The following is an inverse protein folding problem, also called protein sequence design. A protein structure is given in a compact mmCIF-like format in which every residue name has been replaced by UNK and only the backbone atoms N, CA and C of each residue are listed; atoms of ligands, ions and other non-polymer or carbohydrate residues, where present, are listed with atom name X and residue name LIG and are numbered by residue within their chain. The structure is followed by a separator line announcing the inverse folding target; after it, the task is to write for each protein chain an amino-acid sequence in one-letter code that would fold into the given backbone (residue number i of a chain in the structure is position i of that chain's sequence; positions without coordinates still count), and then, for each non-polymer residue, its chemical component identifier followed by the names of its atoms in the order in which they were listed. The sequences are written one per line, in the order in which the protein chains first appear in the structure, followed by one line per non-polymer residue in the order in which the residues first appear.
data_IF_490005263560
#
_entry.id   IF_490005263560
#
_cell.length_a   1.000
_cell.length_b   1.000
_cell.length_c   1.000
_cell.angle_alpha   90.00
_cell.angle_beta   90.00
_cell.angle_gamma   90.00
#
_symmetry.space_group_name_H-M   'P 1'
#
loop_
_entity.id
_entity.type
_entity.pdbx_description
1 polymer ?
#
# COMPACT_ATOMS: atom_id res chain seq x y z
N UNK A 1 -1.13 16.40 5.97
CA UNK A 1 -0.77 15.08 5.03
C UNK A 1 -1.55 15.63 3.64
N UNK A 2 -1.41 15.51 2.38
CA UNK A 2 -1.42 15.84 1.40
C UNK A 2 -2.78 15.24 1.40
N UNK A 3 -3.87 15.92 0.13
CA UNK A 3 -4.88 15.40 -0.15
C UNK A 3 -5.23 15.63 -1.59
N UNK A 4 -5.32 14.09 -2.01
CA UNK A 4 -5.56 14.18 -3.31
C UNK A 4 -7.01 13.81 -3.54
N UNK A 5 -7.76 14.02 -4.87
CA UNK A 5 -9.16 14.07 -5.64
C UNK A 5 -8.71 13.09 -6.84
N UNK A 6 -9.68 11.94 -7.07
CA UNK A 6 -9.86 11.56 -8.00
C UNK A 6 -9.57 12.11 -9.33
N UNK A 7 -8.55 12.16 -10.29
CA UNK A 7 -8.26 12.53 -11.19
C UNK A 7 -9.27 12.38 -12.46
N UNK A 8 -9.91 11.03 -12.30
CA UNK A 8 -10.64 11.05 -14.09
C UNK A 8 -12.35 11.43 -13.64
N UNK A 9 -12.96 11.22 -12.29
CA UNK A 9 -14.15 12.17 -12.53
C UNK A 9 -14.15 12.87 -11.05
N UNK A 10 -13.67 12.95 -9.67
CA UNK A 10 -13.54 13.56 -8.85
C UNK A 10 -14.54 13.17 -8.31
N UNK A 11 -14.97 11.43 -8.02
CA UNK A 11 -15.49 10.46 -7.00
C UNK A 11 -15.41 10.87 -5.24
N UNK A 12 -14.17 10.57 -5.43
CA UNK A 12 -13.42 10.01 -3.67
C UNK A 12 -12.67 11.29 -3.46
N UNK A 13 -11.58 11.17 -2.19
CA UNK A 13 -10.94 12.34 -1.70
C UNK A 13 -10.13 11.19 -1.15
N UNK A 14 -8.57 11.03 -1.23
CA UNK A 14 -7.94 10.02 -0.19
C UNK A 14 -6.67 10.78 0.17
N UNK A 15 -6.18 10.95 1.77
CA UNK A 15 -5.05 11.69 2.48
C UNK A 15 -4.13 11.33 1.81
N UNK A 16 -2.97 11.82 1.29
CA UNK A 16 -1.83 10.85 0.49
C UNK A 16 -1.70 10.06 -0.54
N UNK A 17 -3.21 10.32 -0.94
CA UNK A 17 -3.19 9.28 -2.15
C UNK A 17 -2.15 9.56 -2.99
N UNK A 18 -1.27 10.83 -3.15
CA UNK A 18 -0.52 10.56 -4.19
C UNK A 18 0.75 9.71 -4.17
N UNK A 19 1.08 9.15 -2.84
CA UNK A 19 2.33 8.56 -2.07
C UNK A 19 2.37 6.99 -3.20
N UNK A 20 3.37 6.69 -3.42
CA UNK A 20 3.44 5.84 -4.08
C UNK A 20 4.28 4.15 -3.28
N UNK A 21 3.41 3.01 -3.58
CA UNK A 21 4.08 2.16 -3.23
C UNK A 21 4.58 0.87 -3.78
N UNK A 22 5.40 -0.42 -3.68
CA UNK A 22 5.93 -1.17 -4.18
C UNK A 22 5.82 -2.45 -3.60
N UNK A 23 6.09 -3.33 -4.26
CA UNK A 23 6.19 -4.82 -3.71
C UNK A 23 7.45 -5.46 -4.14
N UNK A 24 8.43 -4.12 -5.12
CA UNK A 24 9.61 -4.84 -5.74
C UNK A 24 9.69 -4.58 -7.10
N UNK A 25 8.17 -4.93 -7.59
CA UNK A 25 8.17 -5.57 -8.85
C UNK A 25 7.05 -4.88 -9.59
N UNK A 26 5.99 -4.45 -8.88
CA UNK A 26 5.16 -3.49 -9.30
C UNK A 26 5.03 -1.81 -8.57
N UNK A 27 4.63 -1.22 -8.95
CA UNK A 27 4.44 0.28 -8.25
C UNK A 27 3.13 0.39 -8.28
N UNK A 28 2.54 1.24 -7.08
CA UNK A 28 0.91 2.05 -7.53
C UNK A 28 0.61 2.99 -6.29
N UNK A 29 -0.12 3.48 -7.03
CA UNK A 29 -0.36 4.91 -5.83
C UNK A 29 -1.26 4.55 -4.63
N UNK A 30 -1.09 5.06 -3.33
CA UNK A 30 -1.77 4.65 -2.50
C UNK A 30 -3.53 4.75 -2.58
N UNK A 31 -4.02 5.65 -3.35
CA UNK A 31 -5.32 5.35 -3.61
C UNK A 31 -5.94 4.48 -4.80
N UNK A 32 -4.99 3.33 -5.28
CA UNK A 32 -5.60 2.40 -6.49
C UNK A 32 -6.40 1.72 -5.89
N UNK A 33 -6.37 1.37 -4.60
CA UNK A 33 -7.94 0.84 -4.00
C UNK A 33 -9.13 1.42 -4.00
N UNK A 34 -9.62 3.03 -4.08
CA UNK A 34 -10.84 3.72 -4.30
C UNK A 34 -10.97 3.74 -6.23
N UNK A 35 -9.93 3.78 -6.47
CA UNK A 35 -9.85 3.72 -8.19
C UNK A 35 -11.08 2.12 -8.80
N UNK A 36 -10.10 1.23 -8.19
CA UNK A 36 -10.59 -0.35 -8.40
C UNK A 36 -12.42 -0.24 -8.03
N UNK A 37 -12.27 0.16 -6.89
CA UNK A 37 -13.53 0.52 -6.00
C UNK A 37 -14.72 1.37 -6.92
N UNK A 38 -14.46 2.41 -7.31
CA UNK A 38 -15.24 3.73 -7.83
C UNK A 38 -15.75 2.98 -9.39
N UNK A 39 -14.51 2.57 -10.24
CA UNK A 39 -14.29 2.43 -11.74
C UNK A 39 -14.81 1.12 -12.03
N UNK A 40 -14.42 -0.37 -10.84
CA UNK A 40 -14.41 -1.80 -11.35
C UNK A 40 -13.36 -1.93 -12.20
N UNK A 41 -12.23 -1.02 -12.64
CA UNK A 41 -10.83 -1.49 -13.61
C UNK A 41 -10.24 -2.96 -12.59
N UNK A 42 -10.40 -3.63 -13.74
CA UNK A 42 -9.45 -4.81 -13.08
C UNK A 42 -7.38 -4.13 -13.05
N UNK A 43 -7.45 -5.28 -11.88
CA UNK A 43 -5.76 -5.10 -11.95
C UNK A 43 -4.97 -5.88 -12.84
N UNK A 44 -4.01 -6.21 -13.41
CA UNK A 44 -3.33 -6.79 -14.53
C UNK A 44 -3.31 -8.49 -14.05
N UNK A 45 -3.33 -9.38 -14.29
CA UNK A 45 -3.49 -10.52 -14.22
C UNK A 45 -2.31 -11.19 -13.71
N UNK A 46 -1.30 -10.31 -13.93
CA UNK A 46 0.43 -10.94 -13.61
C UNK A 46 0.69 -10.62 -12.07
N UNK A 47 -0.07 -9.85 -11.71
CA UNK A 47 0.02 -8.83 -10.69
C UNK A 47 -0.65 -9.57 -9.52
N UNK A 48 -1.97 -9.81 -9.71
CA UNK A 48 -2.38 -10.45 -8.91
C UNK A 48 -2.10 -12.35 -9.02
N UNK A 49 -1.35 -12.68 -10.03
CA UNK A 49 -1.04 -13.92 -10.08
C UNK A 49 0.08 -14.00 -8.88
N UNK A 50 0.95 -13.24 -9.00
CA UNK A 50 2.02 -12.79 -8.34
C UNK A 50 1.94 -12.61 -6.81
N UNK A 51 0.94 -12.38 -5.97
CA UNK A 51 0.62 -11.95 -4.89
C UNK A 51 0.06 -13.15 -4.20
N UNK A 52 -0.70 -14.06 -5.37
CA UNK A 52 -1.07 -15.59 -4.84
C UNK A 52 0.18 -16.66 -4.81
N UNK A 53 0.88 -16.06 -5.73
CA UNK A 53 2.44 -17.17 -5.27
C UNK A 53 2.93 -16.84 -4.29
N UNK A 54 3.06 -15.37 -3.76
CA UNK A 54 3.53 -15.45 -2.76
C UNK A 54 3.11 -15.20 -1.30
N UNK A 55 1.83 -16.24 -1.51
CA UNK A 55 1.15 -16.30 -0.32
C UNK A 55 0.21 -15.75 0.16
N UNK A 56 -0.37 -14.56 -0.79
CA UNK A 56 -1.29 -13.50 0.15
C UNK A 56 -2.47 -14.11 0.45
N UNK A 57 -2.62 -14.06 1.44
CA UNK A 57 -4.25 -14.28 2.17
C UNK A 57 -4.97 -13.21 2.27
N UNK A 58 -6.27 -13.56 1.42
CA UNK A 58 -7.06 -12.01 1.63
C UNK A 58 -7.64 -12.08 2.95
N UNK A 59 -6.70 -12.85 4.08
CA UNK A 59 -7.90 -12.69 5.50
C UNK A 59 -8.69 -11.51 5.69
N UNK A 60 -9.88 -11.81 6.21
CA UNK A 60 -10.81 -10.56 6.73
C UNK A 60 -10.61 -10.83 8.03
N UNK A 61 -10.27 -9.28 8.00
CA UNK A 61 -10.02 -9.65 9.91
C UNK A 61 -11.47 -9.05 10.75
N UNK A 62 -11.32 -8.92 11.33
CA UNK A 62 -12.63 -8.88 12.38
C UNK A 62 -12.46 -7.45 13.11
N UNK A 63 -13.88 -7.16 13.31
CA UNK A 63 -13.41 -5.67 14.37
C UNK A 63 -12.04 -5.51 15.26
N UNK A 64 -12.01 -6.28 15.82
CA UNK A 64 -11.23 -6.78 17.33
C UNK A 64 -9.94 -6.30 16.19
N UNK A 65 -9.05 -7.29 15.64
CA UNK A 65 -8.11 -7.41 15.02
C UNK A 65 -7.64 -6.26 13.81
N UNK A 66 -9.26 -5.26 13.55
CA UNK A 66 -8.90 -4.24 12.80
C UNK A 66 -8.16 -3.04 13.53
N UNK A 67 -9.08 -3.25 15.19
CA UNK A 67 -8.50 -1.86 15.92
C UNK A 67 -7.18 -2.06 16.36
N UNK A 68 -6.54 -2.98 16.52
CA UNK A 68 -5.62 -3.92 17.27
C UNK A 68 -4.49 -3.45 16.29
N UNK A 69 -4.72 -3.45 15.18
CA UNK A 69 -3.90 -3.24 13.96
C UNK A 69 -3.27 -1.53 14.03
N UNK A 70 -4.77 -0.85 13.93
CA UNK A 70 -4.51 0.59 13.76
C UNK A 70 -3.76 1.21 15.56
N UNK A 71 -4.17 0.18 16.23
CA UNK A 71 -3.01 0.76 17.69
C UNK A 71 -2.29 0.59 17.67
N UNK A 72 -1.65 -0.92 17.03
CA UNK A 72 0.02 -0.97 16.54
C UNK A 72 0.24 -0.24 15.73
N UNK A 73 -0.22 0.25 14.39
CA UNK A 73 0.36 1.50 13.19
C UNK A 73 -0.15 2.63 14.16
N UNK A 74 -0.60 3.24 14.76
CA UNK A 74 -0.08 4.61 15.80
C UNK A 74 1.02 4.64 17.07
N UNK A 75 1.00 3.46 17.30
CA UNK A 75 2.16 3.40 19.04
C UNK A 75 3.86 2.90 17.53
N UNK A 76 3.78 2.53 16.87
CA UNK A 76 5.06 2.60 16.04
C UNK A 76 5.33 3.95 15.87
N UNK A 77 3.52 4.95 14.94
CA UNK A 77 4.29 6.14 14.78
C UNK A 77 4.85 6.73 16.38
N UNK A 78 4.00 6.55 17.08
CA UNK A 78 4.12 7.72 18.75
C UNK A 78 5.88 7.39 19.65
N UNK A 79 6.31 6.09 18.79
CA UNK A 79 7.33 5.79 19.25
C UNK A 79 8.91 6.27 18.66
N UNK A 80 8.68 6.89 17.42
CA UNK A 80 9.44 7.74 16.55
C UNK A 80 9.88 6.30 15.62
N UNK A 81 10.19 7.05 14.50
CA UNK A 81 11.06 6.20 12.95
C UNK A 81 11.68 6.26 13.31
N UNK A 82 12.89 5.04 14.12
CA UNK A 82 13.85 4.78 13.53
C UNK A 82 14.13 4.38 12.06
N UNK A 83 14.42 5.08 11.20
CA UNK A 83 14.20 4.55 9.88
C UNK A 83 14.98 3.15 9.32
N UNK A 84 15.77 2.90 10.84
CA UNK A 84 15.86 1.34 10.25
C UNK A 84 15.32 0.20 10.96
N UNK A 85 14.51 0.36 11.26
CA UNK A 85 13.16 -0.48 11.11
C UNK A 85 12.02 -1.06 10.84
N UNK A 86 11.92 -0.29 9.37
CA UNK A 86 10.85 -1.06 8.11
C UNK A 86 11.92 -2.54 7.63
N UNK A 87 11.26 -3.93 8.25
CA UNK A 87 11.77 -4.83 8.31
C UNK A 87 11.75 -5.92 6.86
N UNK A 88 12.25 -4.80 5.66
CA UNK A 88 12.29 -5.36 4.59
C UNK A 88 13.08 -4.85 3.46
N UNK A 89 13.85 -3.57 4.14
CA UNK A 89 15.08 -3.35 3.12
C UNK A 89 15.80 -4.26 3.08
N UNK A 90 16.09 -5.40 2.60
CA UNK A 90 16.92 -6.40 1.73
C UNK A 90 17.24 -5.02 0.87
N UNK A 91 17.93 -4.23 0.94
CA UNK A 91 18.25 -3.07 -0.31
C UNK A 91 19.65 -3.63 -1.46
N UNK A 92 18.91 -5.19 -2.07
CA UNK A 92 19.72 -5.17 -3.00
C UNK A 92 19.52 -5.49 -4.54
N UNK A 93 18.78 -4.13 -4.37
CA UNK A 93 18.77 -4.15 -5.75
C UNK A 93 19.04 -2.32 -6.25
N UNK A 94 20.13 -1.72 -6.38
CA UNK A 94 20.55 -0.29 -7.50
C UNK A 94 21.59 -0.03 -6.80
N UNK A 95 22.82 -0.81 -7.03
CA UNK A 95 23.89 0.03 -7.08
C UNK A 95 24.40 -0.43 -8.61
N UNK A 96 24.98 -0.01 -9.68
CA UNK A 96 25.33 0.10 -10.62
C UNK A 96 24.38 0.20 -11.98
N UNK A 97 24.48 1.26 -12.83
CA UNK A 97 25.27 1.58 -13.88
C UNK A 97 25.03 3.06 -14.29
N UNK A 98 26.25 3.38 -14.04
CA UNK A 98 26.91 4.49 -14.95
C UNK A 98 26.44 5.56 -15.35
#
# INVERSE_FOLDING_TARGET
MEQTVDLVGAKFSVAGGSAIQTDGEFFWRMDTADYIDAYRVSLPDEFLLRRLEAGWDRRVLTRQEMVDADRLIADFYREGLDDNLWPGQDSGCLSDNA
#
